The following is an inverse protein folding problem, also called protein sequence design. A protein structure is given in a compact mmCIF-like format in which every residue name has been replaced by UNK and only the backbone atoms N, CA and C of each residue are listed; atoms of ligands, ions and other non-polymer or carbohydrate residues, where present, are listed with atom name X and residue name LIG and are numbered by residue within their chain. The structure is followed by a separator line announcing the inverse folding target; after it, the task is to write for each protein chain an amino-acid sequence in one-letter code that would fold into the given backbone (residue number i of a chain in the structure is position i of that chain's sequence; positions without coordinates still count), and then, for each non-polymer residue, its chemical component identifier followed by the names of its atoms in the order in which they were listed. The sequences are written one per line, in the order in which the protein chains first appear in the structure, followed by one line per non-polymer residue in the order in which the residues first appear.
data_IF_202041116266
#
_entry.id   IF_202041116266
#
_cell.length_a   1.000
_cell.length_b   1.000
_cell.length_c   1.000
_cell.angle_alpha   90.00
_cell.angle_beta   90.00
_cell.angle_gamma   90.00
#
_symmetry.space_group_name_H-M   'P 1'
#
loop_
_entity.id
_entity.type
_entity.pdbx_description
1 polymer ?
#
# COMPACT_ATOMS: atom_id res chain seq x y z
N UNK A 1 10.84 -18.87 21.18
CA UNK A 1 12.58 -19.11 21.52
C UNK A 1 12.89 -18.48 20.51
N UNK A 2 13.88 -17.52 20.67
CA UNK A 2 14.92 -17.31 19.09
C UNK A 2 16.16 -18.11 18.74
N UNK A 3 16.10 -18.55 17.73
CA UNK A 3 17.33 -19.60 17.19
C UNK A 3 17.88 -18.26 15.82
N UNK A 4 18.68 -17.37 15.98
CA UNK A 4 19.65 -17.18 15.37
C UNK A 4 20.82 -16.36 16.03
N UNK A 5 22.03 -16.72 15.92
CA UNK A 5 23.03 -15.50 16.24
C UNK A 5 22.44 -14.05 16.03
N UNK A 6 22.88 -13.58 16.87
CA UNK A 6 22.38 -12.25 17.24
C UNK A 6 24.00 -11.50 17.47
N UNK A 7 24.36 -10.68 16.02
CA UNK A 7 25.39 -10.05 15.83
C UNK A 7 24.64 -9.20 16.43
N UNK A 8 24.92 -8.61 18.01
CA UNK A 8 24.74 -7.02 18.31
C UNK A 8 25.61 -6.27 17.96
N UNK A 9 25.78 -5.49 16.94
CA UNK A 9 26.31 -4.62 16.11
C UNK A 9 25.38 -3.28 16.40
N UNK A 10 25.92 -2.63 17.81
CA UNK A 10 24.64 -1.44 18.10
C UNK A 10 24.21 -0.40 17.35
N UNK A 11 24.18 -0.58 15.95
CA UNK A 11 23.70 0.03 14.75
C UNK A 11 22.71 -0.76 13.45
N UNK A 12 23.32 -2.44 13.67
CA UNK A 12 22.89 -2.55 12.31
C UNK A 12 22.20 -4.08 13.28
N UNK A 13 21.30 -4.91 12.83
CA UNK A 13 20.48 -5.93 12.93
C UNK A 13 20.02 -7.06 12.32
N UNK A 14 20.24 -7.96 11.62
CA UNK A 14 20.74 -9.07 10.96
C UNK A 14 20.04 -10.29 11.58
N UNK A 15 18.83 -10.29 10.95
CA UNK A 15 18.34 -11.45 11.21
C UNK A 15 17.44 -12.60 9.87
N UNK A 16 18.35 -13.45 9.61
CA UNK A 16 17.81 -14.53 8.91
C UNK A 16 16.15 -14.80 9.23
N UNK A 17 15.66 -15.63 9.90
CA UNK A 17 14.19 -15.96 10.09
C UNK A 17 13.24 -15.77 11.77
N UNK A 18 12.26 -15.26 11.62
CA UNK A 18 11.52 -15.24 12.44
C UNK A 18 10.65 -15.85 12.45
N UNK A 19 10.71 -17.38 13.72
CA UNK A 19 9.23 -18.27 13.16
C UNK A 19 7.81 -17.58 13.64
N UNK A 20 7.99 -17.42 15.57
CA UNK A 20 7.25 -16.80 16.48
C UNK A 20 7.96 -15.56 16.83
N UNK A 21 6.99 -14.41 16.87
CA UNK A 21 7.15 -13.51 17.78
C UNK A 21 5.84 -12.49 18.35
N UNK A 22 5.89 -12.05 19.75
CA UNK A 22 5.20 -11.35 19.96
C UNK A 22 5.64 -9.90 19.33
N UNK A 23 6.46 -8.92 19.63
CA UNK A 23 7.12 -7.89 19.61
C UNK A 23 8.54 -7.86 19.10
N UNK A 24 8.76 -7.92 18.19
CA UNK A 24 9.98 -6.91 17.40
C UNK A 24 10.04 -5.42 16.90
N UNK A 25 11.78 -5.08 17.98
CA UNK A 25 11.78 -3.56 17.75
C UNK A 25 13.25 -3.35 17.24
N UNK A 26 13.06 -2.62 16.49
CA UNK A 26 14.87 -2.26 15.70
C UNK A 26 14.83 -0.53 15.84
N UNK A 27 16.19 -0.59 16.20
CA UNK A 27 16.37 1.04 16.47
C UNK A 27 17.15 1.97 15.36
N UNK A 28 18.51 1.36 14.48
CA UNK A 28 18.93 2.06 13.44
C UNK A 28 18.60 1.45 12.13
N UNK A 29 19.19 0.68 12.10
CA UNK A 29 19.25 -0.69 10.64
C UNK A 29 18.94 -2.48 11.15
N UNK A 30 17.52 -2.65 10.28
CA UNK A 30 17.21 -3.99 10.31
C UNK A 30 16.83 -4.52 9.06
N UNK A 31 17.58 -5.34 9.08
CA UNK A 31 17.06 -6.54 7.96
C UNK A 31 17.19 -7.93 8.22
N UNK A 32 15.41 -8.60 7.79
CA UNK A 32 15.04 -9.77 8.04
C UNK A 32 14.65 -10.12 6.95
N UNK A 33 15.19 -11.80 6.42
CA UNK A 33 14.77 -12.47 5.38
C UNK A 33 13.70 -12.60 5.19
N UNK A 34 13.06 -13.40 6.57
CA UNK A 34 12.16 -14.04 6.84
C UNK A 34 11.23 -14.07 7.93
N UNK A 35 9.78 -13.45 7.96
CA UNK A 35 8.92 -13.66 8.96
C UNK A 35 7.92 -14.57 9.30
N UNK A 36 7.94 -15.50 9.67
CA UNK A 36 6.40 -16.34 9.51
C UNK A 36 5.02 -16.13 10.61
N UNK A 37 5.09 -15.63 11.86
CA UNK A 37 4.33 -14.91 12.62
C UNK A 37 4.74 -14.08 13.15
N UNK A 38 4.23 -12.75 13.13
CA UNK A 38 4.40 -11.81 14.10
C UNK A 38 3.09 -10.52 14.30
N UNK A 39 3.20 -10.47 15.76
CA UNK A 39 1.90 -9.67 16.46
C UNK A 39 2.37 -7.89 15.62
N UNK A 40 3.69 -7.28 16.29
CA UNK A 40 3.74 -6.57 16.19
C UNK A 40 5.54 -6.15 15.87
N UNK A 41 5.65 -5.73 14.90
CA UNK A 41 6.98 -5.24 13.96
C UNK A 41 6.98 -2.81 14.92
N UNK A 42 8.26 -2.47 15.07
CA UNK A 42 8.63 -1.51 14.91
C UNK A 42 9.94 -0.99 14.77
N UNK A 43 10.20 -0.44 13.56
CA UNK A 43 11.49 0.13 12.96
C UNK A 43 11.74 1.34 13.33
N UNK A 44 12.39 2.01 13.65
CA UNK A 44 12.78 3.69 14.03
C UNK A 44 13.66 4.90 12.68
N UNK A 45 14.19 3.71 12.16
CA UNK A 45 14.88 4.64 10.76
C UNK A 45 14.78 3.41 9.59
N UNK A 46 15.97 2.36 9.45
CA UNK A 46 15.82 1.80 7.77
C UNK A 46 15.44 0.50 8.75
N UNK A 47 14.44 -0.26 7.44
CA UNK A 47 14.35 -1.75 8.32
C UNK A 47 14.01 -2.33 6.43
N UNK A 48 14.20 -3.22 6.42
CA UNK A 48 14.30 -4.02 5.03
C UNK A 48 13.81 -5.82 5.04
N UNK A 49 13.07 -6.33 4.98
CA UNK A 49 12.29 -8.18 5.09
C UNK A 49 12.12 -8.06 3.44
N UNK A 50 12.33 -9.20 3.55
CA UNK A 50 12.10 -9.75 2.58
C UNK A 50 10.92 -10.46 2.25
N UNK A 51 10.44 -11.26 3.55
CA UNK A 51 9.05 -11.89 3.12
C UNK A 51 8.17 -11.78 4.77
N UNK A 52 7.15 -11.29 4.77
CA UNK A 52 6.06 -11.51 5.93
C UNK A 52 4.78 -12.74 5.62
N UNK A 53 4.60 -13.54 6.63
CA UNK A 53 3.97 -14.61 6.00
C UNK A 53 2.84 -14.11 6.81
N UNK A 54 2.80 -13.81 8.08
CA UNK A 54 1.28 -13.64 8.85
C UNK A 54 1.93 -12.19 10.26
N UNK A 55 1.19 -10.98 9.83
CA UNK A 55 1.32 -9.76 11.01
C UNK A 55 0.41 -9.31 11.24
N UNK A 56 0.01 -8.88 12.63
CA UNK A 56 -0.45 -7.84 12.46
C UNK A 56 -0.68 -6.57 12.60
N UNK A 57 0.71 -6.07 13.03
CA UNK A 57 1.14 -4.73 12.69
C UNK A 57 2.04 -5.07 12.20
N UNK A 58 2.65 -3.74 11.35
CA UNK A 58 4.02 -3.48 11.47
C UNK A 58 4.38 -2.06 11.25
N UNK A 59 4.93 -1.31 11.59
CA UNK A 59 5.38 0.19 11.66
C UNK A 59 6.63 0.48 11.66
N UNK A 60 6.70 1.71 10.74
CA UNK A 60 7.79 2.30 10.23
C UNK A 60 7.66 3.48 10.49
N UNK A 61 9.02 4.56 10.87
CA UNK A 61 9.21 5.26 11.19
C UNK A 61 9.95 6.30 9.54
N UNK A 62 11.23 6.25 9.28
CA UNK A 62 11.73 6.49 8.14
C UNK A 62 11.79 6.07 6.99
N UNK A 63 12.54 4.95 7.13
CA UNK A 63 12.32 3.83 5.64
C UNK A 63 11.83 3.00 5.68
N UNK A 64 11.50 1.95 4.77
CA UNK A 64 10.74 0.63 5.07
C UNK A 64 10.41 -0.39 3.50
N UNK A 65 11.46 -1.13 3.62
CA UNK A 65 10.97 -1.98 2.38
C UNK A 65 10.41 -3.21 2.80
N UNK A 66 9.93 -3.53 1.54
CA UNK A 66 9.05 -5.33 2.14
C UNK A 66 9.02 -6.15 0.44
N UNK A 67 9.67 -6.86 0.66
CA UNK A 67 9.54 -7.30 -0.93
C UNK A 67 7.96 -8.11 -0.93
N UNK A 68 7.77 -9.21 0.05
CA UNK A 68 6.49 -9.84 -0.10
C UNK A 68 5.82 -9.74 1.17
N UNK A 69 4.51 -10.07 1.34
CA UNK A 69 4.05 -9.76 2.61
C UNK A 69 2.47 -10.39 1.86
N UNK A 70 2.12 -11.76 2.72
CA UNK A 70 1.54 -12.66 2.26
C UNK A 70 -0.48 -12.62 2.89
N UNK A 71 -0.46 -12.53 4.68
CA UNK A 71 -1.39 -11.54 5.50
C UNK A 71 -0.73 -10.52 6.54
N UNK A 72 -1.37 -9.44 6.10
CA UNK A 72 -1.40 -8.09 6.94
C UNK A 72 -2.69 -7.53 7.40
N UNK A 73 -2.65 -7.20 8.86
CA UNK A 73 -3.62 -6.50 9.43
C UNK A 73 -3.32 -4.84 8.98
N UNK A 74 -2.40 -4.78 9.72
CA UNK A 74 -2.02 -2.91 9.61
C UNK A 74 -0.52 -2.89 9.19
N UNK A 75 -0.48 -2.12 7.49
CA UNK A 75 0.87 -1.24 7.37
C UNK A 75 0.84 0.37 8.25
N UNK A 76 1.75 0.67 8.52
CA UNK A 76 1.89 2.11 8.88
C UNK A 76 3.43 2.86 8.46
N UNK A 77 3.97 3.42 7.65
CA UNK A 77 4.83 3.82 7.34
C UNK A 77 4.54 5.37 7.95
N UNK A 78 5.48 6.50 8.05
CA UNK A 78 5.39 7.93 8.09
C UNK A 78 6.30 8.54 6.95
N UNK A 79 7.66 8.24 6.52
CA UNK A 79 8.19 8.58 5.04
C UNK A 79 7.95 7.65 3.79
N UNK A 80 9.01 6.93 3.93
CA UNK A 80 9.22 6.11 2.80
C UNK A 80 8.79 4.73 2.97
N UNK A 81 8.26 4.28 1.82
CA UNK A 81 7.45 2.65 2.19
C UNK A 81 7.65 2.22 0.73
N UNK A 82 8.26 1.00 0.46
CA UNK A 82 8.20 0.33 -0.58
C UNK A 82 8.11 -0.70 -0.30
N UNK A 83 6.88 -1.34 -0.91
CA UNK A 83 6.27 -2.88 -0.94
C UNK A 83 6.03 -3.41 -2.44
N UNK A 84 6.79 -4.62 -2.83
CA UNK A 84 6.48 -5.18 -3.80
C UNK A 84 5.63 -6.06 -4.60
N UNK A 85 5.26 -6.36 -3.55
CA UNK A 85 3.85 -7.33 -2.96
C UNK A 85 3.11 -7.70 -1.97
N UNK A 86 1.71 -7.10 -2.02
CA UNK A 86 0.75 -7.65 -0.90
C UNK A 86 -0.07 -8.38 -1.66
N UNK A 87 -0.40 -9.99 -1.19
CA UNK A 87 -1.72 -10.77 -1.29
C UNK A 87 -3.17 -10.43 -0.53
N UNK A 88 -2.77 -9.98 0.54
CA UNK A 88 -3.64 -9.82 1.50
C UNK A 88 -3.37 -8.84 3.07
N UNK A 89 -3.71 -7.66 2.43
CA UNK A 89 -4.08 -6.31 3.92
C UNK A 89 -5.91 -6.18 4.21
N UNK A 90 -5.82 -5.60 5.21
CA UNK A 90 -6.60 -5.09 6.05
C UNK A 90 -6.51 -3.13 5.58
N UNK A 91 -5.15 -2.46 6.22
CA UNK A 91 -5.10 -1.56 6.56
C UNK A 91 -3.65 -1.40 5.53
N UNK A 92 -3.73 -0.47 4.44
CA UNK A 92 -2.42 -0.01 4.51
C UNK A 92 -2.35 1.45 4.16
N UNK A 93 -1.41 2.09 5.60
CA UNK A 93 -1.42 3.61 5.72
C UNK A 93 0.22 4.15 5.55
N UNK A 94 0.77 5.36 4.32
CA UNK A 94 1.80 6.11 4.34
C UNK A 94 1.32 7.84 4.64
N UNK A 95 2.02 8.38 4.72
CA UNK A 95 2.28 9.34 5.37
C UNK A 95 2.91 10.55 4.28
N UNK A 96 4.07 10.28 3.99
CA UNK A 96 4.84 11.14 2.98
C UNK A 96 4.74 9.96 1.56
N UNK A 97 5.97 9.42 1.44
CA UNK A 97 5.84 8.41 -0.14
C UNK A 97 5.67 6.89 0.18
N UNK A 98 4.67 6.62 -0.81
CA UNK A 98 4.29 5.11 -1.00
C UNK A 98 4.49 4.57 -2.31
N UNK A 99 5.73 3.15 -2.33
CA UNK A 99 5.14 2.84 -4.04
C UNK A 99 4.57 1.04 -3.27
N UNK A 100 3.53 0.54 -4.20
CA UNK A 100 2.98 -0.72 -4.65
C UNK A 100 3.38 -1.11 -5.80
N UNK A 101 4.17 -2.52 -6.05
CA UNK A 101 3.97 -2.57 -7.49
C UNK A 101 2.60 -3.54 -7.63
N UNK A 102 2.16 -4.56 -6.53
CA UNK A 102 1.12 -5.93 -6.70
C UNK A 102 0.48 -6.05 -5.59
N UNK A 103 -0.90 -5.50 -5.74
CA UNK A 103 -1.64 -5.96 -4.38
C UNK A 103 -2.80 -6.57 -5.30
N UNK A 104 -3.17 -7.78 -4.12
CA UNK A 104 -3.88 -8.92 -5.17
C UNK A 104 -5.44 -8.57 -3.96
N UNK A 105 -5.30 -8.54 -2.88
CA UNK A 105 -6.64 -7.48 -2.17
C UNK A 105 -6.17 -7.24 -0.68
N UNK A 106 -6.86 -5.61 -1.18
CA UNK A 106 -6.56 -4.59 0.07
C UNK A 106 -8.39 -3.98 0.62
N UNK A 107 -8.01 -3.76 1.74
CA UNK A 107 -9.53 -3.09 1.76
C UNK A 107 -9.05 -1.72 1.88
N UNK A 108 -8.35 -0.82 2.50
CA UNK A 108 -8.44 0.38 2.78
C UNK A 108 -7.31 0.30 2.35
N UNK A 109 -6.46 1.08 1.26
CA UNK A 109 -5.67 1.99 1.05
C UNK A 109 -5.69 3.47 1.39
N UNK A 110 -4.87 4.02 2.19
CA UNK A 110 -4.39 5.84 2.42
C UNK A 110 -3.43 6.06 2.50
N UNK A 111 -3.17 7.37 1.57
CA UNK A 111 -1.90 8.21 1.64
C UNK A 111 -1.89 9.47 1.53
N UNK A 112 -0.86 10.48 2.15
CA UNK A 112 -1.16 11.73 2.55
C UNK A 112 -0.72 12.12 1.50
N UNK A 113 0.59 12.10 0.75
CA UNK A 113 0.92 13.39 -0.09
C UNK A 113 1.71 12.13 -1.44
N UNK A 114 2.56 11.36 -1.91
CA UNK A 114 2.51 10.61 -2.96
C UNK A 114 1.72 9.03 -2.74
N UNK A 115 1.79 8.41 -3.75
CA UNK A 115 1.38 7.18 -3.87
C UNK A 115 1.47 6.69 -5.37
N UNK A 116 2.15 5.82 -5.51
CA UNK A 116 2.48 5.36 -6.93
C UNK A 116 1.95 3.36 -6.92
N UNK A 117 1.00 2.88 -7.47
CA UNK A 117 0.36 1.79 -7.47
C UNK A 117 0.69 1.20 -8.59
N UNK A 118 1.28 -0.07 -9.25
CA UNK A 118 1.14 0.01 -10.94
C UNK A 118 0.03 -1.31 -10.64
N UNK A 119 -0.16 -2.02 -9.90
CA UNK A 119 -1.62 -3.02 -10.16
C UNK A 119 -2.44 -3.37 -8.68
N UNK A 120 -3.45 -3.41 -8.97
CA UNK A 120 -4.72 -3.41 -7.88
C UNK A 120 -5.58 -4.40 -8.27
N UNK A 121 -5.58 -5.64 -8.00
CA UNK A 121 -6.46 -7.09 -8.43
C UNK A 121 -7.92 -6.13 -7.81
N UNK A 122 -8.22 -6.43 -6.88
CA UNK A 122 -9.13 -5.95 -5.64
C UNK A 122 -8.84 -4.96 -4.21
N UNK A 123 -9.82 -3.97 -4.74
CA UNK A 123 -9.83 -2.92 -3.59
C UNK A 123 -11.15 -2.35 -3.00
N UNK A 124 -11.57 -2.53 -1.68
CA UNK A 124 -12.51 -1.63 -1.45
C UNK A 124 -12.27 0.08 -1.22
N UNK A 125 -11.42 0.50 -0.68
CA UNK A 125 -11.44 1.60 -0.50
C UNK A 125 -9.73 1.82 -0.63
N UNK A 126 -9.22 3.22 -1.73
CA UNK A 126 -8.40 3.86 -2.27
C UNK A 126 -8.80 5.51 -1.88
N UNK A 127 -7.67 6.01 -0.98
CA UNK A 127 -7.62 7.22 -0.51
C UNK A 127 -6.06 8.00 -0.74
N UNK A 128 -6.12 8.98 -1.55
CA UNK A 128 -5.20 9.65 -1.79
C UNK A 128 -5.34 11.22 -1.42
N UNK A 129 -4.36 12.01 -0.85
CA UNK A 129 -4.72 13.42 -0.73
C UNK A 129 -3.67 14.62 -0.93
N UNK A 130 -2.67 14.14 -1.83
CA UNK A 130 -1.62 15.22 -2.68
C UNK A 130 -1.87 14.44 -3.93
N UNK A 131 -1.13 13.78 -4.24
CA UNK A 131 -0.61 12.83 -5.72
C UNK A 131 -1.28 11.34 -5.61
N UNK A 132 -1.53 10.94 -6.52
CA UNK A 132 -1.57 9.97 -7.19
C UNK A 132 -1.63 8.88 -8.07
N UNK A 133 -0.83 8.36 -8.52
CA UNK A 133 -0.65 7.47 -9.80
C UNK A 133 -1.49 5.80 -9.52
N UNK A 134 -1.92 5.58 -10.62
CA UNK A 134 -2.09 4.04 -10.41
C UNK A 134 -2.54 3.62 -12.20
N UNK A 135 -1.59 2.76 -12.16
CA UNK A 135 -1.75 1.87 -13.75
C UNK A 135 -3.08 0.85 -14.13
N UNK A 136 -3.03 0.23 -13.11
CA UNK A 136 -4.25 -1.10 -13.54
C UNK A 136 -5.35 -1.03 -11.97
N UNK A 137 -6.50 -1.42 -12.31
CA UNK A 137 -7.39 -1.59 -11.23
C UNK A 137 -8.32 -2.86 -11.89
N UNK A 138 -8.39 -3.96 -11.44
CA UNK A 138 -9.63 -5.03 -11.94
C UNK A 138 -10.56 -4.60 -11.04
N UNK A 139 -11.01 -4.72 -9.68
CA UNK A 139 -12.04 -4.73 -9.17
C UNK A 139 -11.61 -3.29 -8.15
N UNK A 140 -12.32 -1.74 -8.17
CA UNK A 140 -12.65 -0.85 -7.27
C UNK A 140 -14.27 -0.59 -6.45
N UNK A 141 -14.41 -1.20 -5.53
CA UNK A 141 -15.38 -0.56 -4.58
C UNK A 141 -15.19 1.46 -4.86
N UNK A 142 -14.41 2.04 -4.11
CA UNK A 142 -14.38 3.37 -4.25
C UNK A 142 -12.75 3.68 -4.33
N UNK A 143 -12.91 4.97 -5.01
CA UNK A 143 -11.76 5.77 -5.13
C UNK A 143 -11.99 7.04 -5.02
N UNK A 144 -11.06 7.71 -4.10
CA UNK A 144 -11.16 8.99 -3.57
C UNK A 144 -9.56 9.70 -3.70
N UNK A 145 -9.68 10.73 -4.46
CA UNK A 145 -8.31 11.65 -4.63
C UNK A 145 -9.00 12.99 -4.25
N UNK A 146 -8.36 13.59 -3.70
CA UNK A 146 -8.23 15.02 -2.94
C UNK A 146 -7.87 15.92 -4.22
N UNK A 147 -6.50 16.15 -4.22
CA UNK A 147 -6.05 16.77 -5.22
C UNK A 147 -5.98 16.35 -6.77
N UNK A 148 -4.49 15.72 -7.03
CA UNK A 148 -3.79 15.23 -8.23
C UNK A 148 -3.97 13.55 -8.27
N UNK A 149 -4.87 12.86 -9.52
CA UNK A 149 -4.87 11.45 -9.38
C UNK A 149 -4.58 11.13 -11.28
N UNK A 150 -3.71 10.03 -11.78
CA UNK A 150 -3.70 9.87 -12.85
C UNK A 150 -3.88 8.41 -12.64
N UNK A 151 -5.02 7.28 -13.63
CA UNK A 151 -5.03 6.04 -13.73
C UNK A 151 -5.51 5.90 -15.00
N UNK A 152 -4.19 4.93 -15.58
CA UNK A 152 -4.50 4.49 -16.89
C UNK A 152 -5.39 3.29 -16.92
N UNK A 153 -5.60 2.50 -16.46
CA UNK A 153 -7.04 1.58 -16.41
C UNK A 153 -7.94 1.04 -15.66
N UNK A 154 -8.70 1.05 -15.31
CA UNK A 154 -10.08 0.28 -14.93
C UNK A 154 -10.77 -0.35 -15.31
N UNK A 155 -10.91 -1.68 -14.82
CA UNK A 155 -11.89 -2.67 -15.33
C UNK A 155 -13.22 -2.95 -14.69
N UNK A 156 -13.27 -2.74 -13.74
CA UNK A 156 -14.62 -2.31 -12.44
C UNK A 156 -14.38 -1.18 -11.50
N UNK A 157 -15.32 -0.30 -11.69
CA UNK A 157 -15.55 0.61 -10.21
C UNK A 157 -16.83 0.84 -10.67
N UNK A 158 -17.38 1.09 -9.19
CA UNK A 158 -18.42 1.66 -8.25
C UNK A 158 -18.48 2.88 -8.32
N UNK A 159 -17.81 3.38 -7.63
CA UNK A 159 -17.60 4.62 -7.10
C UNK A 159 -16.15 5.74 -7.96
N UNK A 160 -16.02 6.55 -8.04
CA UNK A 160 -15.18 7.20 -8.61
C UNK A 160 -15.16 8.88 -7.62
N UNK A 161 -14.74 9.52 -7.09
CA UNK A 161 -14.74 10.31 -6.72
C UNK A 161 -13.05 11.29 -6.47
N UNK A 162 -12.89 12.95 -7.22
CA UNK A 162 -12.42 13.26 -7.71
C UNK A 162 -12.22 14.93 -7.38
N UNK A 163 -11.56 15.80 -6.53
CA UNK A 163 -11.99 16.91 -5.98
C UNK A 163 -10.88 18.22 -6.91
N UNK A 164 -9.94 18.08 -7.62
CA UNK A 164 -9.14 19.09 -8.43
C UNK A 164 -8.43 18.41 -9.59
N UNK A 165 -8.18 17.70 -9.88
CA UNK A 165 -7.17 17.41 -10.90
C UNK A 165 -7.74 16.01 -11.23
N UNK A 166 -7.88 15.10 -12.25
CA UNK A 166 -8.01 13.57 -12.21
C UNK A 166 -7.77 13.54 -13.92
N UNK A 167 -7.03 12.18 -14.21
CA UNK A 167 -7.17 11.81 -15.83
C UNK A 167 -7.23 10.20 -15.63
N UNK A 168 -8.43 9.49 -16.25
CA UNK A 168 -7.56 8.36 -16.59
C UNK A 168 -8.14 7.99 -18.05
N UNK A 169 -7.76 7.35 -18.28
CA UNK A 169 -7.30 6.60 -19.87
C UNK A 169 -8.44 5.69 -19.94
N UNK A 170 -8.70 4.58 -19.37
CA UNK A 170 -10.02 4.17 -19.92
C UNK A 170 -10.64 2.88 -18.37
N UNK A 171 -12.13 3.07 -18.90
CA UNK A 171 -12.65 2.70 -17.84
C UNK A 171 -14.04 1.52 -18.18
N UNK A 172 -13.76 0.13 -18.28
CA UNK A 172 -14.31 -0.56 -18.57
C UNK A 172 -16.13 -0.47 -17.95
N UNK A 173 -16.30 -0.63 -16.78
CA UNK A 173 -17.64 -0.29 -16.13
C UNK A 173 -16.97 0.26 -14.93
N UNK A 174 -18.08 1.57 -14.83
CA UNK A 174 -18.39 2.58 -13.86
C UNK A 174 -19.80 2.68 -13.57
N UNK A 175 -19.86 2.73 -12.28
CA UNK A 175 -21.24 2.98 -12.08
C UNK A 175 -21.80 4.75 -11.81
N UNK A 176 -20.76 5.46 -11.08
CA UNK A 176 -20.79 6.52 -10.33
C UNK A 176 -19.46 7.43 -10.81
N UNK A 177 -19.61 8.04 -11.43
CA UNK A 177 -18.96 9.19 -11.52
C UNK A 177 -18.79 10.53 -10.89
N UNK A 178 -17.89 11.19 -9.95
CA UNK A 178 -17.81 12.49 -9.76
C UNK A 178 -16.54 12.93 -9.58
N UNK A 179 -16.55 14.17 -10.07
CA UNK A 179 -15.71 15.51 -10.45
C UNK A 179 -15.77 16.54 -9.38
N UNK A 180 -15.45 17.85 -8.79
CA UNK A 180 -15.35 19.21 -9.07
C UNK A 180 -14.95 20.12 -9.77
N UNK A 181 -13.62 19.48 -10.62
CA UNK A 181 -13.10 20.44 -11.19
C UNK A 181 -13.02 20.08 -12.51
N UNK A 182 -11.72 19.76 -12.50
CA UNK A 182 -10.84 19.39 -14.01
C UNK A 182 -10.86 17.35 -13.88
N UNK A 183 -11.79 16.88 -14.73
CA UNK A 183 -11.66 15.43 -15.19
C UNK A 183 -11.38 15.03 -16.77
N UNK A 184 -10.47 14.29 -17.18
CA UNK A 184 -10.57 13.92 -18.12
C UNK A 184 -10.55 11.64 -18.21
N UNK A 185 -11.45 11.79 -18.76
CA UNK A 185 -11.22 10.23 -19.40
C UNK A 185 -11.92 10.28 -20.44
N UNK A 186 -10.77 9.42 -21.18
CA UNK A 186 -10.44 9.12 -22.82
C UNK A 186 -11.28 8.27 -23.08
N UNK A 187 -11.58 7.08 -22.22
CA UNK A 187 -12.84 5.78 -22.83
C UNK A 187 -13.93 5.41 -21.60
N UNK A 188 -14.88 5.26 -22.08
CA UNK A 188 -15.72 4.42 -20.66
C UNK A 188 -16.18 3.39 -22.04
N UNK A 189 -16.88 2.00 -21.48
CA UNK A 189 -17.36 1.02 -22.39
C UNK A 189 -18.58 1.23 -21.90
N UNK A 190 -18.92 1.13 -20.62
CA UNK A 190 -20.03 0.90 -19.74
C UNK A 190 -20.18 1.96 -18.69
N UNK A 191 -21.30 3.18 -18.61
CA UNK A 191 -21.38 3.73 -17.45
C UNK A 191 -22.79 3.57 -16.85
N UNK A 192 -23.30 3.75 -15.89
CA UNK A 192 -24.62 4.17 -15.26
C UNK A 192 -24.33 5.38 -14.46
N UNK A 193 -25.21 6.34 -14.62
CA UNK A 193 -25.45 7.97 -14.16
C UNK A 193 -24.05 8.84 -14.14
N UNK A 194 -23.86 9.62 -14.61
CA UNK A 194 -23.23 11.15 -14.39
C UNK A 194 -23.80 11.81 -14.06
N UNK A 195 -23.22 12.91 -13.01
CA UNK A 195 -23.78 14.22 -12.38
C UNK A 195 -22.10 14.59 -12.21
#
# INVERSE_FOLDING_TARGET
MYTGSIGVHPLLMEVASIQKSQVFRSCKYSEVASIQKLQVFRSRKYSEVASIQKSQVFRSCKYSEVASIQKLQVFRSRKYSEVASIQKSQVFRSCKYSEVASIQKLQVFRSRKYSEVASIQKSQVFRSCKYSEVASIQKLQVFRSRKYSEVASIQKSQVFRSCKYSEVASIQKLQVFRSRKYSEVASIQKSQAFR
#
